data_IF_419936563633
#
_entry.id   IF_419936563633
#
_cell.length_a   1.000
_cell.length_b   1.000
_cell.length_c   1.000
_cell.angle_alpha   90.00
_cell.angle_beta   90.00
_cell.angle_gamma   90.00
#
_symmetry.space_group_name_H-M   'P 1'
#
loop_
_entity.id
_entity.type
_entity.pdbx_description
1 polymer ?
#
# COMPACT_ATOMS: atom_id res chain seq x y z
N UNK A 1 -4.55 2.12 17.19
CA UNK A 1 -5.69 1.09 16.97
C UNK A 1 -4.96 0.13 16.33
N UNK A 2 -4.79 -1.13 16.44
CA UNK A 2 -3.84 -1.72 15.48
C UNK A 2 -5.13 -2.76 14.87
N UNK A 3 -5.29 -3.21 13.38
CA UNK A 3 -5.81 -4.21 12.92
C UNK A 3 -5.58 -5.56 13.27
N UNK A 4 -6.27 -6.45 13.82
CA UNK A 4 -6.15 -7.71 14.19
C UNK A 4 -6.81 -8.65 12.95
N UNK A 5 -7.70 -8.82 11.86
CA UNK A 5 -8.29 -9.58 10.98
C UNK A 5 -8.71 -8.67 9.94
N UNK A 6 -7.72 -7.48 9.11
CA UNK A 6 -8.54 -6.71 8.28
C UNK A 6 -8.15 -7.44 7.03
N UNK A 7 -8.99 -8.19 6.00
CA UNK A 7 -8.68 -7.97 4.69
C UNK A 7 -9.64 -7.61 3.71
N UNK A 8 -8.61 -6.46 2.69
CA UNK A 8 -9.79 -6.49 1.70
C UNK A 8 -8.84 -6.92 0.13
N UNK A 9 -10.32 -7.01 -0.91
CA UNK A 9 -10.34 -7.97 -1.43
C UNK A 9 -10.97 -7.56 -2.47
N UNK A 10 -10.32 -6.89 -3.80
CA UNK A 10 -10.70 -6.69 -5.12
C UNK A 10 -11.46 -5.30 -4.73
N UNK A 11 -10.46 -4.21 -4.27
CA UNK A 11 -11.28 -3.11 -4.26
C UNK A 11 -10.57 -2.14 -4.76
N UNK A 12 -11.14 -1.31 -5.22
CA UNK A 12 -10.44 0.11 -5.79
C UNK A 12 -10.04 1.17 -4.72
N UNK A 13 -8.99 1.59 -4.02
CA UNK A 13 -7.59 1.86 -3.76
C UNK A 13 -7.33 3.18 -3.94
N UNK A 14 -7.62 4.14 -4.88
CA UNK A 14 -7.10 4.66 -5.65
C UNK A 14 -7.09 6.31 -4.76
N UNK A 15 -6.39 6.72 -4.34
CA UNK A 15 -6.28 8.46 -3.44
C UNK A 15 -6.84 7.75 -2.05
N UNK A 16 -6.82 6.29 -1.86
CA UNK A 16 -7.02 5.82 -0.40
C UNK A 16 -5.83 6.73 0.92
N UNK A 17 -6.07 6.89 1.97
CA UNK A 17 -4.93 7.93 2.84
C UNK A 17 -4.97 6.45 4.12
N UNK A 18 -3.67 6.11 3.95
CA UNK A 18 -3.48 4.91 4.87
C UNK A 18 -2.25 5.39 5.79
N UNK A 19 -1.81 6.72 5.93
CA UNK A 19 -0.68 7.28 6.60
C UNK A 19 -0.94 7.01 8.39
N UNK A 20 -0.24 6.34 8.78
CA UNK A 20 0.18 6.45 10.10
C UNK A 20 -0.77 4.78 10.21
N UNK A 21 -0.83 3.96 9.53
CA UNK A 21 -1.62 2.99 9.69
C UNK A 21 -0.58 2.00 9.37
N UNK A 22 -0.57 0.67 10.35
CA UNK A 22 0.73 -0.04 10.25
C UNK A 22 -0.02 -1.56 8.77
N UNK A 23 0.68 -1.67 8.41
CA UNK A 23 0.64 -2.15 6.91
C UNK A 23 0.81 -3.21 6.61
N UNK A 24 1.93 -3.95 7.85
CA UNK A 24 2.53 -5.25 7.94
C UNK A 24 1.12 -6.39 7.75
N UNK A 25 1.85 -7.33 7.37
CA UNK A 25 0.64 -8.57 7.03
C UNK A 25 -0.60 -8.28 6.06
N UNK A 26 -0.58 -7.21 5.80
CA UNK A 26 -1.73 -6.93 4.78
C UNK A 26 -1.25 -7.15 3.54
N UNK A 27 -2.48 -7.50 2.64
CA UNK A 27 -2.18 -8.19 0.89
C UNK A 27 -2.72 -7.46 0.20
N UNK A 28 -2.12 -6.67 -0.62
CA UNK A 28 -2.62 -4.81 -1.58
C UNK A 28 -2.93 -6.05 -3.16
N UNK A 29 -2.54 -7.39 -3.40
CA UNK A 29 -2.17 -7.54 -4.77
C UNK A 29 -3.33 -7.69 -5.70
N UNK A 30 -4.77 -8.32 -4.65
CA UNK A 30 -6.00 -8.37 -5.50
C UNK A 30 -6.73 -6.78 -5.44
N UNK A 31 -6.31 -6.24 -4.98
CA UNK A 31 -6.70 -4.22 -4.85
C UNK A 31 -6.17 -3.98 -6.04
N UNK A 32 -6.98 -2.52 -6.50
CA UNK A 32 -6.02 -1.77 -7.54
C UNK A 32 -6.18 -0.57 -7.16
N UNK A 33 -5.39 -0.14 -7.74
CA UNK A 33 -4.45 1.47 -6.70
C UNK A 33 -3.38 2.26 -8.25
N UNK A 34 -3.48 3.17 -8.67
CA UNK A 34 -2.41 3.83 -9.25
C UNK A 34 -1.87 5.46 -8.69
N UNK A 35 -2.31 5.60 -7.31
CA UNK A 35 -1.86 7.01 -6.81
C UNK A 35 -2.38 6.60 -4.97
N UNK A 36 -1.88 6.26 -4.06
CA UNK A 36 -2.12 5.98 -2.81
C UNK A 36 -1.14 6.77 -1.84
N UNK A 37 -1.52 7.23 -0.51
CA UNK A 37 -0.88 7.67 0.48
C UNK A 37 -0.06 6.63 1.66
N UNK A 38 0.83 6.37 1.60
CA UNK A 38 1.17 5.32 2.73
C UNK A 38 2.37 6.02 3.13
N UNK A 39 2.53 5.85 4.71
CA UNK A 39 3.58 6.25 5.25
C UNK A 39 4.59 5.22 4.84
N UNK A 40 6.54 5.88 4.92
CA UNK A 40 7.39 4.84 4.68
C UNK A 40 7.52 3.79 5.78
N UNK A 41 7.41 4.04 7.23
CA UNK A 41 7.45 3.59 8.20
C UNK A 41 6.63 2.46 8.54
N UNK A 42 5.50 2.45 7.79
CA UNK A 42 4.52 1.55 8.34
C UNK A 42 4.41 0.87 6.94
N UNK A 43 5.07 0.47 5.88
CA UNK A 43 5.03 -0.46 4.77
C UNK A 43 6.14 -1.84 5.32
N UNK A 44 6.58 -2.24 6.14
CA UNK A 44 7.31 -2.91 6.71
C UNK A 44 6.28 -4.35 6.28
N UNK A 45 6.63 -4.95 5.49
CA UNK A 45 4.85 -6.43 5.79
C UNK A 45 4.00 -6.14 4.81
N UNK A 46 3.77 -4.96 4.06
CA UNK A 46 2.89 -5.29 3.38
C UNK A 46 2.96 -6.11 1.88
N UNK A 47 2.14 -6.89 1.67
CA UNK A 47 2.28 -7.47 0.36
C UNK A 47 1.66 -6.83 -0.86
N UNK A 48 2.79 -6.90 -2.15
CA UNK A 48 1.96 -5.78 -2.92
C UNK A 48 2.67 -6.78 -4.21
N UNK A 49 2.29 -6.44 -5.51
CA UNK A 49 2.60 -6.91 -6.46
C UNK A 49 3.82 -5.84 -7.03
N UNK A 50 4.67 -5.99 -8.48
CA UNK A 50 5.48 -5.50 -8.81
C UNK A 50 5.31 -4.24 -9.51
N UNK A 51 4.17 -3.80 -9.79
CA UNK A 51 3.24 -2.89 -10.75
C UNK A 51 3.17 -1.99 -9.34
N UNK A 52 2.47 -2.25 -8.17
CA UNK A 52 2.12 -1.66 -7.33
C UNK A 52 3.70 -1.52 -6.38
N UNK A 53 4.41 -1.78 -6.41
CA UNK A 53 5.67 -1.80 -5.71
C UNK A 53 6.26 -0.11 -6.43
N UNK A 54 6.11 -0.31 -7.95
CA UNK A 54 6.33 1.00 -8.58
C UNK A 54 5.74 1.96 -8.37
N UNK A 55 4.62 1.88 -8.66
CA UNK A 55 3.67 3.48 -8.16
C UNK A 55 4.01 3.63 -6.34
N UNK A 56 4.16 2.87 -5.40
CA UNK A 56 4.27 2.81 -4.32
C UNK A 56 6.11 3.63 -3.94
N UNK A 57 7.00 3.07 -5.04
CA UNK A 57 8.40 3.65 -4.87
C UNK A 57 8.36 4.91 -5.06
N UNK A 58 8.00 5.19 -6.44
CA UNK A 58 7.69 6.51 -6.87
C UNK A 58 6.98 7.79 -5.69
N UNK A 59 5.77 7.58 -5.30
CA UNK A 59 5.08 8.17 -4.52
C UNK A 59 6.03 8.64 -3.26
N UNK A 60 6.57 7.95 -2.92
CA UNK A 60 7.71 7.82 -1.87
C UNK A 60 8.76 8.43 -2.28
N UNK A 61 9.00 9.28 -3.42
CA UNK A 61 9.97 9.93 -4.01
C UNK A 61 11.32 9.71 -4.68
N UNK A 62 11.26 7.68 -5.04
CA UNK A 62 12.03 7.23 -5.82
C UNK A 62 11.96 8.13 -7.52
N UNK A 63 12.88 8.29 -7.99
CA UNK A 63 12.72 8.27 -9.76
C UNK A 63 13.26 6.87 -10.05
N UNK A 64 11.84 6.96 -10.90
CA UNK A 64 12.07 5.62 -11.98
C UNK A 64 12.35 5.70 -13.12
N UNK A 65 13.29 5.04 -13.88
CA UNK A 65 14.02 5.51 -15.64
C UNK A 65 14.14 3.77 -16.00
#
# INVERSE_FOLDING_TARGET
MDWKHLTLQENQLNNSNWFHTKLATLDFRTNQFQKIALSFEQLRGLTVDQEQALVIAAGLGLVID
#
